data_IF_186862783367
#
_entry.id   IF_186862783367
#
_cell.length_a   1.000
_cell.length_b   1.000
_cell.length_c   1.000
_cell.angle_alpha   90.00
_cell.angle_beta   90.00
_cell.angle_gamma   90.00
#
_symmetry.space_group_name_H-M   'P 1'
#
loop_
_entity.id
_entity.type
_entity.pdbx_description
1 polymer ?
#
# COMPACT_ATOMS: atom_id res chain seq x y z
N UNK A 1 -27.62 -15.56 -34.22
CA UNK A 1 -26.89 -14.12 -33.86
C UNK A 1 -26.69 -14.22 -32.55
N UNK A 2 -25.73 -14.71 -32.21
CA UNK A 2 -25.67 -15.28 -30.34
C UNK A 2 -25.09 -13.87 -29.47
N UNK A 3 -26.30 -13.24 -29.24
CA UNK A 3 -25.73 -12.08 -28.11
C UNK A 3 -24.98 -12.61 -26.97
N UNK A 4 -23.35 -11.77 -27.00
CA UNK A 4 -22.43 -12.11 -25.97
C UNK A 4 -22.87 -10.76 -24.61
N UNK A 5 -23.85 -11.64 -23.60
CA UNK A 5 -23.48 -10.75 -22.12
C UNK A 5 -22.07 -10.66 -22.05
N UNK A 6 -21.89 -8.71 -22.22
CA UNK A 6 -20.42 -8.82 -21.07
C UNK A 6 -20.51 -9.02 -19.89
N UNK A 7 -20.84 -9.89 -19.42
CA UNK A 7 -20.03 -10.34 -17.68
C UNK A 7 -18.93 -9.11 -17.34
N UNK A 8 -19.31 -8.06 -17.37
CA UNK A 8 -18.72 -7.35 -15.79
C UNK A 8 -17.51 -8.11 -15.13
N UNK A 9 -16.31 -8.77 -15.13
CA UNK A 9 -15.70 -8.94 -14.30
C UNK A 9 -15.83 -8.21 -13.23
N UNK A 10 -16.55 -8.05 -12.14
CA UNK A 10 -16.13 -7.44 -10.96
C UNK A 10 -15.18 -8.05 -10.34
N UNK A 11 -13.83 -8.07 -11.32
CA UNK A 11 -12.86 -8.52 -10.05
C UNK A 11 -12.60 -7.78 -9.05
N UNK A 12 -12.15 -9.28 -8.15
CA UNK A 12 -12.51 -8.62 -6.45
C UNK A 12 -11.54 -7.75 -6.54
N UNK A 13 -11.25 -6.76 -5.97
CA UNK A 13 -10.65 -5.63 -5.23
C UNK A 13 -9.24 -6.71 -5.12
N UNK A 14 -7.89 -5.91 -5.91
CA UNK A 14 -6.52 -6.14 -5.82
C UNK A 14 -6.55 -6.38 -4.25
N UNK A 15 -6.20 -7.16 -3.88
CA UNK A 15 -5.63 -7.59 -2.08
C UNK A 15 -4.60 -8.48 -2.17
N UNK A 16 -3.43 -7.92 -1.71
CA UNK A 16 -2.64 -8.50 -1.54
C UNK A 16 -2.42 -9.08 0.61
N UNK A 17 -1.48 -9.96 0.58
CA UNK A 17 -0.83 -10.33 1.98
C UNK A 17 0.61 -10.12 2.48
N UNK A 18 0.12 -9.46 3.81
CA UNK A 18 1.84 -8.81 3.92
C UNK A 18 1.73 -9.52 5.29
N UNK A 19 2.75 -9.81 5.59
CA UNK A 19 3.11 -10.27 7.60
C UNK A 19 2.10 -9.26 8.56
N UNK A 20 1.89 -7.89 7.95
CA UNK A 20 0.97 -7.91 8.76
C UNK A 20 -0.56 -7.70 8.98
N UNK A 21 -0.89 -8.35 7.59
CA UNK A 21 -2.37 -8.37 7.69
C UNK A 21 -2.82 -8.96 6.30
N UNK A 22 -4.20 -7.91 5.87
CA UNK A 22 -4.60 -8.02 4.19
C UNK A 22 -4.41 -6.50 3.76
N UNK A 23 -4.53 -6.41 2.77
CA UNK A 23 -4.26 -4.54 2.35
C UNK A 23 -4.33 -4.59 1.20
N UNK A 24 -4.86 -3.08 0.96
CA UNK A 24 -5.73 -2.84 -0.35
C UNK A 24 -5.07 -2.02 -1.11
N UNK A 25 -5.06 -2.56 -2.55
CA UNK A 25 -4.56 -2.86 -3.60
C UNK A 25 -4.96 -1.05 -4.21
N UNK A 26 -3.94 -0.06 -4.39
CA UNK A 26 -3.74 0.70 -5.52
C UNK A 26 -5.07 0.62 -6.50
N UNK A 27 -6.28 1.06 -6.94
CA UNK A 27 -7.19 0.69 -7.64
C UNK A 27 -6.90 1.09 -9.49
N UNK A 28 -5.77 2.00 -9.94
CA UNK A 28 -4.82 1.71 -10.87
C UNK A 28 -3.15 1.09 -10.63
N UNK A 29 -3.20 -0.62 -11.02
CA UNK A 29 -1.60 -1.13 -11.27
C UNK A 29 -1.25 0.46 -12.09
N UNK A 30 0.41 -0.17 -11.87
CA UNK A 30 1.21 0.29 -13.22
C UNK A 30 1.54 -0.87 -14.07
N UNK A 31 1.51 -0.07 -15.72
CA UNK A 31 2.34 -1.23 -16.02
C UNK A 31 3.35 -1.44 -15.45
N UNK A 32 3.98 -2.65 -15.86
CA UNK A 32 5.63 -3.47 -15.29
C UNK A 32 6.05 -3.13 -16.56
N UNK A 33 7.07 -1.74 -16.29
CA UNK A 33 7.98 -2.03 -17.65
C UNK A 33 8.82 -3.46 -18.12
N UNK A 34 8.70 -3.29 -18.91
CA UNK A 34 8.74 -4.97 -19.65
C UNK A 34 8.53 -6.27 -19.45
N UNK A 35 6.80 -6.28 -19.15
CA UNK A 35 5.91 -7.40 -18.82
C UNK A 35 4.95 -6.90 -19.63
N UNK A 36 3.74 -7.52 -20.29
CA UNK A 36 2.62 -7.49 -20.63
C UNK A 36 1.49 -7.41 -19.51
N UNK A 37 1.90 -7.32 -18.40
CA UNK A 37 1.17 -8.01 -17.26
C UNK A 37 1.36 -6.54 -16.35
N UNK A 38 0.15 -6.28 -15.83
CA UNK A 38 0.11 -5.58 -14.39
C UNK A 38 0.19 -5.84 -13.06
N UNK A 39 1.24 -5.12 -12.26
CA UNK A 39 1.60 -5.15 -11.40
C UNK A 39 0.97 -4.69 -9.71
N UNK A 40 0.81 -4.90 -8.96
CA UNK A 40 0.02 -4.47 -7.83
C UNK A 40 0.86 -3.53 -7.63
N UNK A 41 0.37 -2.29 -7.21
CA UNK A 41 1.35 -1.45 -6.61
C UNK A 41 0.94 -0.93 -5.06
N UNK A 42 1.31 -1.20 -4.16
CA UNK A 42 1.04 -0.81 -2.36
C UNK A 42 1.71 0.37 -2.25
N UNK A 43 1.10 1.63 -1.88
CA UNK A 43 1.91 2.55 -0.79
C UNK A 43 1.34 3.08 0.75
N UNK A 44 2.36 2.75 0.84
CA UNK A 44 2.39 3.61 2.40
C UNK A 44 1.65 2.61 3.75
N UNK A 45 2.54 1.53 3.32
CA UNK A 45 2.70 0.16 4.26
C UNK A 45 3.71 0.11 5.49
N UNK A 46 3.06 0.38 6.91
CA UNK A 46 4.16 0.65 7.76
C UNK A 46 4.84 -0.75 7.84
N UNK A 47 6.23 -0.50 7.77
CA UNK A 47 7.45 -0.59 7.93
C UNK A 47 7.94 -1.32 10.04
N UNK A 48 7.63 0.27 10.74
CA UNK A 48 8.10 0.45 12.16
C UNK A 48 6.86 0.72 12.55
N UNK A 49 7.09 0.80 13.78
CA UNK A 49 6.17 1.66 14.49
C UNK A 49 6.72 3.16 14.63
N UNK A 50 5.54 4.03 14.58
CA UNK A 50 5.77 5.40 14.33
C UNK A 50 7.03 5.78 15.74
N UNK A 51 7.71 6.69 15.28
CA UNK A 51 8.77 7.05 16.45
C UNK A 51 8.38 8.37 17.13
N UNK A 52 7.48 8.24 18.23
CA UNK A 52 6.58 8.82 18.86
C UNK A 52 6.67 9.13 20.06
N UNK A 53 7.37 10.17 20.64
CA UNK A 53 7.47 10.01 22.36
C UNK A 53 8.36 9.04 22.85
N UNK A 54 8.34 8.15 23.59
CA UNK A 54 9.51 7.06 24.29
C UNK A 54 10.33 6.38 23.16
N UNK A 55 9.79 6.45 22.07
CA UNK A 55 10.44 5.74 20.93
C UNK A 55 11.39 6.94 19.99
N UNK A 56 11.06 7.96 20.23
CA UNK A 56 11.69 8.68 19.97
C UNK A 56 13.40 8.90 20.08
N UNK A 57 14.53 8.40 18.66
CA UNK A 57 15.80 8.59 18.77
C UNK A 57 16.06 6.95 19.17
N UNK A 58 15.46 6.33 19.38
CA UNK A 58 15.34 4.43 19.65
C UNK A 58 15.50 3.60 18.05
N UNK A 59 15.74 2.25 18.36
CA UNK A 59 16.00 1.87 17.08
C UNK A 59 14.86 1.68 16.72
N UNK A 60 14.02 1.65 15.19
CA UNK A 60 13.10 1.26 14.59
C UNK A 60 12.62 0.07 15.16
N UNK A 61 11.21 0.05 16.12
CA UNK A 61 10.85 -1.39 16.55
C UNK A 61 9.78 -1.89 15.60
N UNK A 62 9.36 -3.13 15.56
CA UNK A 62 8.52 -3.92 14.40
C UNK A 62 7.26 -3.39 14.50
N UNK A 63 6.52 -3.18 13.25
CA UNK A 63 5.01 -2.40 13.43
C UNK A 63 4.19 -3.93 13.85
N UNK A 64 3.05 -3.10 14.95
CA UNK A 64 2.14 -3.80 15.37
C UNK A 64 1.26 -4.47 14.43
N UNK A 65 1.01 -5.70 14.68
CA UNK A 65 -0.22 -6.63 13.66
C UNK A 65 -1.19 -6.11 13.49
N UNK A 66 -1.70 -5.19 12.25
CA UNK A 66 -2.85 -5.08 12.29
C UNK A 66 -4.04 -5.98 11.84
N UNK A 67 -5.05 -6.32 12.46
CA UNK A 67 -6.02 -7.54 12.05
C UNK A 67 -7.28 -6.59 11.23
N UNK A 68 -7.10 -5.11 10.93
CA UNK A 68 -7.76 -4.48 9.63
C UNK A 68 -7.10 -4.45 8.61
N UNK A 69 -7.98 -4.10 7.55
CA UNK A 69 -7.24 -4.41 6.13
C UNK A 69 -6.27 -2.70 5.98
N UNK A 70 -4.79 -2.92 6.02
CA UNK A 70 -4.55 -1.72 5.63
C UNK A 70 -4.65 -1.30 4.84
N UNK A 71 -4.62 0.93 4.51
CA UNK A 71 -4.36 1.41 3.60
C UNK A 71 -3.28 1.43 2.36
N UNK A 72 -3.01 0.99 1.08
CA UNK A 72 -1.72 0.89 0.55
C UNK A 72 -1.99 1.45 -0.86
N UNK A 73 -2.95 2.71 -1.10
CA UNK A 73 -3.80 3.26 -2.05
C UNK A 73 -2.73 4.76 -1.89
N UNK A 74 -2.52 5.38 -0.88
CA UNK A 74 -2.09 6.63 -0.42
C UNK A 74 -0.68 6.72 0.23
N UNK A 75 0.06 8.20 -0.36
CA UNK A 75 1.16 8.32 0.04
C UNK A 75 1.39 8.11 1.56
N UNK A 76 2.80 7.81 2.26
CA UNK A 76 2.16 8.21 3.62
C UNK A 76 2.93 9.74 3.95
N UNK A 77 2.30 10.23 5.10
CA UNK A 77 2.92 11.56 5.38
C UNK A 77 4.42 11.91 5.16
N UNK A 78 4.98 12.79 4.77
CA UNK A 78 6.98 13.07 4.80
C UNK A 78 6.94 13.01 6.45
N UNK A 79 8.22 12.77 6.76
CA UNK A 79 8.88 13.05 8.22
C UNK A 79 9.06 14.84 7.80
N UNK A 80 9.08 14.96 9.39
CA UNK A 80 9.71 16.22 9.06
C UNK A 80 11.07 16.80 8.79
N UNK A 81 11.26 17.69 7.56
CA UNK A 81 12.48 17.48 7.51
C UNK A 81 12.82 19.59 7.45
N UNK A 82 14.10 19.29 7.59
CA UNK A 82 14.35 21.07 7.85
C UNK A 82 13.75 21.87 6.99
N UNK A 83 13.11 22.87 6.74
CA UNK A 83 13.29 24.06 5.73
C UNK A 83 14.29 24.92 5.44
N UNK A 84 15.13 24.13 4.51
CA UNK A 84 15.91 25.12 4.27
C UNK A 84 15.83 26.30 3.41
N UNK A 85 15.33 27.17 3.92
CA UNK A 85 15.40 28.74 2.77
C UNK A 85 17.00 29.25 2.87
N UNK A 86 17.21 29.08 2.00
CA UNK A 86 18.87 29.48 1.19
C UNK A 86 19.01 30.70 1.65
#
# INVERSE_FOLDING_TARGET
MASLHSEARTQPAPSGTHTQGKLKEASSPRPCEGQHSWCPHFLGIPFAKPPVSSLCFLTPEAPEPCSAVIDGTSYPAMPLAPVTSD
#
